data_IF_056202561518
#
_entry.id   IF_056202561518
#
_cell.length_a   1.000
_cell.length_b   1.000
_cell.length_c   1.000
_cell.angle_alpha   90.00
_cell.angle_beta   90.00
_cell.angle_gamma   90.00
#
_symmetry.space_group_name_H-M   'P 1'
#
loop_
_entity.id
_entity.type
_entity.pdbx_description
1 polymer ?
#
# COMPACT_ATOMS: atom_id res chain seq x y z
N UNK A 1 -27.68 0.85 -6.28
CA UNK A 1 -27.27 -0.50 -5.60
C UNK A 1 -26.77 -1.52 -6.49
N UNK A 2 -25.36 -1.79 -6.97
CA UNK A 2 -24.74 -2.35 -7.75
C UNK A 2 -25.04 -4.04 -8.22
N UNK A 3 -25.08 -4.81 -8.92
CA UNK A 3 -25.29 -6.22 -9.22
C UNK A 3 -23.92 -6.62 -8.38
N UNK A 4 -23.36 -7.90 -7.72
CA UNK A 4 -22.76 -8.49 -7.61
C UNK A 4 -21.39 -8.89 -8.86
N UNK A 5 -21.91 -8.62 -9.75
CA UNK A 5 -21.20 -9.07 -11.20
C UNK A 5 -21.05 -7.32 -11.71
N UNK A 6 -21.39 -6.66 -11.46
CA UNK A 6 -21.02 -4.79 -11.93
C UNK A 6 -19.84 -4.55 -11.10
N UNK A 7 -20.22 -4.78 -9.55
CA UNK A 7 -19.00 -4.47 -8.62
C UNK A 7 -17.83 -4.90 -8.83
N UNK A 8 -17.88 -6.72 -8.94
CA UNK A 8 -16.71 -7.23 -9.56
C UNK A 8 -16.12 -6.41 -10.65
N UNK A 9 -17.29 -6.10 -11.94
CA UNK A 9 -16.29 -5.41 -13.12
C UNK A 9 -15.67 -4.11 -13.27
N UNK A 10 -16.19 -3.48 -11.97
CA UNK A 10 -15.89 -1.90 -11.30
C UNK A 10 -14.65 -2.47 -11.11
N UNK A 11 -14.20 -2.85 -10.02
CA UNK A 11 -13.06 -3.51 -9.57
C UNK A 11 -11.67 -4.18 -10.57
N UNK A 12 -12.38 -4.79 -11.37
CA UNK A 12 -11.07 -5.42 -11.89
C UNK A 12 -10.75 -4.40 -13.25
N UNK A 13 -11.76 -3.59 -13.58
CA UNK A 13 -11.10 -2.32 -14.08
C UNK A 13 -10.82 -1.79 -13.65
N UNK A 14 -10.72 -0.92 -12.76
CA UNK A 14 -9.75 -0.41 -11.77
C UNK A 14 -8.32 -0.80 -12.21
N UNK A 15 -8.05 -1.73 -11.49
CA UNK A 15 -7.10 -2.86 -10.77
C UNK A 15 -6.51 -2.51 -12.44
N UNK A 16 -7.05 -3.17 -13.52
CA UNK A 16 -6.41 -4.05 -14.94
C UNK A 16 -5.70 -2.13 -15.51
N UNK A 17 -6.58 -1.17 -15.21
CA UNK A 17 -6.15 0.27 -15.73
C UNK A 17 -4.69 1.06 -15.44
N UNK A 18 -4.78 0.65 -13.88
CA UNK A 18 -3.84 0.92 -12.42
C UNK A 18 -2.61 0.22 -13.18
N UNK A 19 -2.43 -0.90 -13.49
CA UNK A 19 -1.38 -1.99 -13.45
C UNK A 19 -0.63 -1.67 -15.04
N UNK A 20 -1.95 -1.34 -16.35
CA UNK A 20 -1.72 -0.93 -17.52
C UNK A 20 -0.56 0.42 -17.52
N UNK A 21 -1.12 1.25 -16.78
CA UNK A 21 -0.65 2.60 -16.39
C UNK A 21 0.53 2.93 -16.15
N UNK A 22 0.55 2.08 -15.12
CA UNK A 22 2.02 1.94 -13.81
C UNK A 22 2.81 0.95 -14.58
N UNK A 23 2.47 0.06 -15.40
CA UNK A 23 3.90 -0.64 -15.82
C UNK A 23 4.24 0.33 -17.33
N UNK A 24 3.49 0.79 -18.06
CA UNK A 24 3.98 1.76 -19.21
C UNK A 24 4.79 3.26 -18.47
N UNK A 25 4.62 3.84 -17.20
CA UNK A 25 4.96 5.21 -16.54
C UNK A 25 7.00 3.94 -16.24
N UNK A 26 6.74 2.79 -15.20
CA UNK A 26 8.00 2.44 -14.39
C UNK A 26 9.16 2.09 -15.70
N UNK A 27 8.44 1.07 -16.74
CA UNK A 27 8.69 0.70 -17.78
C UNK A 27 9.78 2.09 -18.61
N UNK A 28 8.92 3.27 -19.05
CA UNK A 28 10.00 4.47 -19.15
C UNK A 28 11.47 4.97 -18.07
N UNK A 29 10.83 4.62 -17.29
CA UNK A 29 11.95 4.85 -15.76
C UNK A 29 13.24 3.60 -15.69
N UNK A 30 12.75 2.78 -16.54
CA UNK A 30 13.72 1.72 -16.38
C UNK A 30 13.51 0.74 -15.15
N UNK A 31 12.41 0.74 -14.68
CA UNK A 31 11.87 -0.17 -13.43
C UNK A 31 11.36 -1.06 -14.01
N UNK A 32 11.53 -2.17 -12.77
CA UNK A 32 10.86 -3.65 -13.09
C UNK A 32 9.05 -2.86 -13.49
N UNK A 33 8.18 -4.04 -14.43
CA UNK A 33 6.65 -3.42 -14.03
C UNK A 33 5.84 -3.88 -13.06
N UNK A 34 6.48 -4.96 -12.64
CA UNK A 34 5.84 -5.20 -11.68
C UNK A 34 6.06 -4.44 -10.10
N UNK A 35 4.92 -4.22 -8.98
CA UNK A 35 5.37 -3.64 -7.92
C UNK A 35 6.14 -4.74 -6.86
N UNK A 36 6.57 -4.09 -5.81
CA UNK A 36 7.21 -5.43 -4.66
C UNK A 36 6.31 -5.63 -3.99
N UNK A 37 5.38 -5.10 -3.80
CA UNK A 37 4.45 -5.56 -3.18
C UNK A 37 4.25 -6.59 -1.76
N UNK A 38 4.55 -8.43 -2.03
CA UNK A 38 4.46 -9.09 -1.13
C UNK A 38 6.32 -9.39 -1.43
N UNK A 39 6.56 -8.87 -2.64
CA UNK A 39 7.89 -9.68 -2.51
C UNK A 39 9.16 -8.81 -2.09
N UNK A 40 8.95 -8.25 -0.90
CA UNK A 40 9.65 -7.49 0.13
C UNK A 40 11.10 -7.89 0.57
N UNK A 41 11.01 -9.84 0.67
CA UNK A 41 11.77 -10.25 0.98
C UNK A 41 11.85 -10.41 2.69
N UNK A 42 11.38 -9.35 3.51
CA UNK A 42 10.78 -9.81 4.78
C UNK A 42 9.91 -10.43 5.27
N UNK A 43 9.73 -11.17 5.95
CA UNK A 43 8.67 -12.02 6.18
C UNK A 43 7.68 -11.27 7.50
N UNK A 44 6.24 -11.24 6.63
CA UNK A 44 5.14 -10.21 7.78
C UNK A 44 4.99 -9.32 6.99
N UNK A 45 6.00 -8.38 6.37
CA UNK A 45 6.02 -7.36 6.09
C UNK A 45 5.51 -6.81 4.62
N UNK A 46 4.81 -6.01 3.96
CA UNK A 46 4.13 -6.35 2.73
C UNK A 46 3.67 -4.72 1.99
N UNK A 47 4.41 -4.53 1.26
CA UNK A 47 3.60 -3.48 1.04
C UNK A 47 1.93 -3.38 0.01
N UNK A 48 1.02 -2.51 0.02
CA UNK A 48 0.03 -2.66 -0.16
C UNK A 48 -0.73 -1.01 -1.01
N UNK A 49 -1.23 -1.22 -1.95
CA UNK A 49 -2.29 -0.24 -2.14
C UNK A 49 -3.47 -0.90 -1.23
N UNK A 50 -4.80 0.09 -1.38
CA UNK A 50 -5.68 0.02 -1.00
C UNK A 50 -6.85 0.84 -1.75
N UNK A 51 -8.10 0.33 -2.31
CA UNK A 51 -9.23 0.92 -2.70
C UNK A 51 -10.75 1.05 -2.59
N UNK A 52 -11.32 1.59 -1.92
CA UNK A 52 -12.86 1.10 -1.68
C UNK A 52 -13.69 2.64 -2.29
N UNK A 53 -14.95 2.42 -1.66
CA UNK A 53 -15.97 3.71 -2.14
C UNK A 53 -15.52 4.99 -1.63
N UNK A 54 -14.55 5.10 -0.83
CA UNK A 54 -14.49 6.40 0.36
C UNK A 54 -12.99 6.58 0.16
N UNK A 55 -11.78 5.90 0.01
CA UNK A 55 -10.41 6.08 0.12
C UNK A 55 -9.41 5.24 -1.17
N UNK A 56 -8.47 5.91 -1.17
CA UNK A 56 -7.59 4.96 -1.75
C UNK A 56 -6.39 5.02 -1.03
N UNK A 57 -5.61 3.84 -0.62
CA UNK A 57 -4.61 4.29 0.62
C UNK A 57 -3.38 3.59 0.02
N UNK A 58 -2.29 3.84 0.24
CA UNK A 58 -1.39 3.04 0.02
C UNK A 58 -0.39 2.83 1.44
N UNK A 59 0.45 2.02 1.62
CA UNK A 59 1.33 1.84 2.98
C UNK A 59 1.80 0.58 2.92
N UNK A 60 2.35 -0.20 3.93
CA UNK A 60 2.74 -1.36 4.96
C UNK A 60 1.89 -1.94 5.78
N UNK A 61 1.85 -2.72 5.35
CA UNK A 61 0.76 -4.02 6.41
C UNK A 61 2.04 -5.37 6.65
N UNK A 62 1.90 -5.22 8.47
CA UNK A 62 2.33 -6.85 9.09
C UNK A 62 1.49 -7.63 9.32
N UNK A 63 1.60 -8.43 8.61
CA UNK A 63 0.61 -9.73 8.37
C UNK A 63 1.47 -10.97 9.22
N UNK A 64 1.49 -11.40 10.20
CA UNK A 64 1.87 -12.71 11.03
C UNK A 64 0.92 -13.04 11.86
N UNK A 65 0.89 -14.67 12.39
CA UNK A 65 0.24 -15.19 13.89
C UNK A 65 1.40 -14.92 14.89
N UNK A 66 2.49 -14.51 14.47
CA UNK A 66 3.49 -14.17 15.90
C UNK A 66 3.30 -12.76 16.03
N UNK A 67 2.20 -12.83 17.39
CA UNK A 67 2.36 -11.14 18.00
C UNK A 67 3.72 -10.34 18.17
N UNK A 68 4.87 -10.88 18.82
CA UNK A 68 6.01 -10.80 19.06
C UNK A 68 6.71 -9.94 17.68
N UNK A 69 7.00 -10.88 16.89
CA UNK A 69 7.35 -10.89 15.65
C UNK A 69 6.64 -9.21 15.18
N UNK A 70 5.50 -9.16 15.36
CA UNK A 70 4.30 -7.93 14.32
C UNK A 70 5.20 -6.83 15.11
N UNK A 71 5.37 -6.98 16.47
CA UNK A 71 6.03 -6.06 17.48
C UNK A 71 6.49 -5.38 17.16
N UNK A 72 7.57 -6.59 17.22
CA UNK A 72 8.99 -6.18 16.53
C UNK A 72 9.31 -5.42 15.22
N UNK A 73 8.71 -5.77 14.16
CA UNK A 73 8.88 -5.00 12.82
C UNK A 73 8.02 -3.86 12.87
N UNK A 74 6.72 -3.42 13.76
CA UNK A 74 6.52 -2.45 14.24
C UNK A 74 7.41 -1.35 14.80
N UNK A 75 7.78 -1.63 15.92
CA UNK A 75 8.29 -0.71 16.46
C UNK A 75 9.82 0.00 16.14
N UNK A 76 10.53 -0.73 14.78
CA UNK A 76 11.49 -1.05 13.94
C UNK A 76 11.04 0.17 13.17
N UNK A 77 9.78 -0.08 12.23
CA UNK A 77 8.89 0.80 11.32
C UNK A 77 9.10 2.42 12.16
N UNK A 78 8.39 2.11 13.53
CA UNK A 78 8.54 3.61 14.35
C UNK A 78 9.60 4.02 14.65
N UNK A 79 10.59 3.78 15.20
CA UNK A 79 12.30 4.76 14.83
C UNK A 79 12.74 4.69 13.78
N UNK A 80 11.96 4.75 12.40
CA UNK A 80 12.17 5.06 10.94
C UNK A 80 10.99 5.97 11.01
N UNK A 81 9.98 6.35 11.74
CA UNK A 81 9.36 7.22 11.11
C UNK A 81 9.08 8.59 10.51
N UNK A 82 10.40 9.48 11.22
CA UNK A 82 10.40 10.96 10.78
C UNK A 82 10.91 10.71 9.11
N UNK A 83 11.87 9.34 9.46
CA UNK A 83 12.76 9.51 7.45
C UNK A 83 11.38 9.01 7.01
N UNK A 84 10.44 8.17 7.44
CA UNK A 84 9.49 7.76 6.29
C UNK A 84 8.68 9.06 5.83
N UNK A 85 8.24 9.79 7.22
CA UNK A 85 7.08 10.96 6.67
C UNK A 85 7.96 11.63 5.87
N UNK A 86 9.01 12.36 6.14
CA UNK A 86 9.82 13.12 5.40
C UNK A 86 10.09 12.02 3.92
N UNK A 87 10.18 11.40 3.84
CA UNK A 87 10.35 10.46 2.40
C UNK A 87 8.69 10.48 1.50
N UNK A 88 7.96 10.49 2.43
CA UNK A 88 6.04 10.23 1.84
C UNK A 88 6.23 11.85 1.40
N UNK A 89 6.71 12.95 2.30
CA UNK A 89 6.01 13.75 2.15
C UNK A 89 4.74 14.60 2.79
N UNK A 90 4.62 13.53 3.60
CA UNK A 90 3.08 13.37 4.10
C UNK A 90 3.30 12.78 5.81
N UNK A 91 2.59 13.35 7.11
CA UNK A 91 2.37 11.98 8.03
C UNK A 91 1.31 11.20 7.50
N UNK A 92 1.70 9.92 8.46
CA UNK A 92 1.47 8.56 7.81
C UNK A 92 0.44 8.08 9.25
N UNK A 93 -0.53 7.59 8.88
CA UNK A 93 -1.39 6.91 10.04
C UNK A 93 -0.59 5.42 10.23
N UNK A 94 -0.70 5.68 11.83
CA UNK A 94 -0.14 4.03 12.79
C UNK A 94 -0.90 3.42 13.33
N UNK A 95 -1.19 2.07 12.97
CA UNK A 95 -2.24 1.31 13.69
C UNK A 95 -1.20 0.03 14.16
N UNK A 96 -1.07 -0.20 15.14
CA UNK A 96 -0.55 -1.57 15.65
C UNK A 96 -1.87 -2.67 15.82
N UNK A 97 -2.70 -2.01 15.92
CA UNK A 97 -3.58 -3.78 15.34
C UNK A 97 -5.03 -2.86 14.96
N UNK A 98 -5.20 -3.61 13.52
CA UNK A 98 -6.33 -3.04 13.08
C UNK A 98 -7.22 -4.51 12.81
N UNK A 99 -8.21 -4.71 13.34
CA UNK A 99 -8.67 -6.28 12.52
C UNK A 99 -9.47 -6.27 11.41
N UNK A 100 -9.14 -6.98 10.56
CA UNK A 100 -9.87 -7.01 9.00
C UNK A 100 -11.21 -7.50 9.17
N UNK A 101 -11.84 -7.47 7.85
CA UNK A 101 -13.28 -8.11 8.14
C UNK A 101 -13.57 -9.54 8.50
N UNK A 102 -12.08 -10.36 8.02
CA UNK A 102 -11.66 -11.74 7.73
C UNK A 102 -11.52 -11.92 9.46
N UNK A 103 -11.50 -11.28 10.80
CA UNK A 103 -10.66 -11.47 11.63
C UNK A 103 -9.15 -11.33 11.98
N UNK A 104 -8.69 -10.98 11.24
CA UNK A 104 -7.31 -11.29 10.98
C UNK A 104 -6.85 -9.82 11.85
N UNK A 105 -6.15 -9.93 12.78
CA UNK A 105 -5.55 -9.02 13.59
C UNK A 105 -4.04 -8.44 12.48
N UNK A 106 -4.12 -7.43 11.82
CA UNK A 106 -2.79 -6.34 11.33
C UNK A 106 -2.50 -5.51 11.83
N UNK A 107 -1.23 -4.75 11.46
CA UNK A 107 -0.63 -3.67 12.16
C UNK A 107 -0.24 -2.65 10.56
N UNK A 108 -0.82 -1.60 10.24
CA UNK A 108 -0.75 -0.94 9.19
C UNK A 108 -0.27 0.13 9.51
N UNK A 109 1.02 0.92 8.33
CA UNK A 109 1.18 2.30 8.09
C UNK A 109 0.76 2.78 7.03
N UNK A 110 0.46 3.94 6.87
CA UNK A 110 -0.27 4.08 5.42
C UNK A 110 -0.50 5.63 5.45
N UNK A 111 -1.06 6.07 4.44
CA UNK A 111 -1.62 7.33 3.73
C UNK A 111 -2.56 6.96 3.27
N UNK A 112 -3.82 8.08 2.67
CA UNK A 112 -4.82 7.90 2.46
C UNK A 112 -5.31 9.33 1.50
N UNK A 113 -5.97 8.93 0.31
CA UNK A 113 -6.73 9.82 -0.41
C UNK A 113 -8.24 10.11 -0.04
N UNK A 114 -8.95 10.80 0.57
CA UNK A 114 -10.44 10.64 0.61
C UNK A 114 -10.98 11.38 -0.69
N UNK A 115 -12.34 11.43 -1.08
CA UNK A 115 -13.38 11.02 -2.28
C UNK A 115 -13.17 10.38 -3.41
N UNK A 116 -12.50 9.42 -3.58
CA UNK A 116 -12.47 8.08 -4.19
C UNK A 116 -13.39 6.92 -4.07
N UNK A 117 -14.25 6.64 -5.19
CA UNK A 117 -14.82 6.17 -5.14
C UNK A 117 -14.73 4.87 -6.23
N UNK A 118 -14.07 3.99 -5.70
CA UNK A 118 -14.03 2.35 -6.87
C UNK A 118 -14.98 2.10 -8.10
N UNK A 119 -16.51 2.22 -7.61
CA UNK A 119 -17.61 2.32 -8.53
C UNK A 119 -18.16 3.71 -9.20
N UNK A 120 -17.11 4.38 -9.20
CA UNK A 120 -17.25 6.00 -9.59
C UNK A 120 -15.52 6.21 -10.78
N UNK A 121 -15.90 6.21 -12.18
CA UNK A 121 -14.68 5.87 -12.93
C UNK A 121 -14.28 7.55 -12.95
N UNK A 122 -14.86 8.86 -12.57
CA UNK A 122 -14.43 9.70 -12.32
C UNK A 122 -13.16 10.02 -11.76
N UNK A 123 -13.38 9.30 -10.25
CA UNK A 123 -12.26 9.70 -9.58
C UNK A 123 -10.89 8.51 -9.85
N UNK A 124 -11.01 7.62 -10.59
CA UNK A 124 -10.00 6.40 -10.88
C UNK A 124 -8.84 7.42 -11.09
N UNK A 125 -8.75 8.63 -12.17
CA UNK A 125 -7.58 9.02 -12.63
C UNK A 125 -6.86 9.77 -10.98
N UNK A 126 -7.51 9.89 -10.09
CA UNK A 126 -6.61 11.17 -9.54
C UNK A 126 -6.07 10.02 -8.50
N UNK A 127 -7.29 8.61 -8.17
CA UNK A 127 -6.63 7.51 -7.45
C UNK A 127 -5.26 7.34 -7.39
N UNK A 128 -5.42 6.42 -9.01
CA UNK A 128 -4.22 6.29 -9.88
C UNK A 128 -2.98 6.65 -9.65
N UNK A 129 -3.08 8.29 -10.06
CA UNK A 129 -2.20 9.50 -9.68
C UNK A 129 -1.22 8.93 -8.36
N UNK A 130 -2.90 9.13 -7.42
CA UNK A 130 -1.55 8.99 -5.93
C UNK A 130 -0.92 8.14 -5.69
N UNK A 131 -1.53 6.66 -5.68
CA UNK A 131 -1.05 5.05 -5.69
C UNK A 131 0.20 5.16 -6.28
N UNK A 132 0.06 5.63 -7.62
CA UNK A 132 1.55 5.87 -8.19
C UNK A 132 2.56 6.21 -7.82
N UNK A 133 2.16 7.60 -7.47
CA UNK A 133 3.13 8.44 -7.16
C UNK A 133 3.90 8.10 -5.55
N UNK A 134 2.83 7.83 -4.87
CA UNK A 134 3.11 7.30 -3.28
C UNK A 134 3.80 6.17 -3.08
N UNK A 135 3.36 4.72 -4.28
CA UNK A 135 4.34 3.40 -3.64
C UNK A 135 5.84 3.72 -4.40
N UNK A 136 6.08 4.26 -5.52
CA UNK A 136 7.20 4.77 -5.95
C UNK A 136 8.20 5.49 -4.53
N UNK A 137 7.38 6.53 -3.80
CA UNK A 137 8.10 7.19 -2.73
C UNK A 137 8.70 5.69 -2.00
N UNK A 138 7.51 5.17 -1.47
CA UNK A 138 6.94 4.00 -0.36
C UNK A 138 8.42 2.80 -0.81
N UNK A 139 8.26 2.53 -2.25
CA UNK A 139 9.39 1.19 -2.48
C UNK A 139 10.60 1.96 -2.54
N UNK A 140 10.97 2.91 -2.71
CA UNK A 140 12.52 3.77 -2.96
C UNK A 140 13.07 3.56 -1.26
N UNK A 141 11.88 4.07 -0.32
CA UNK A 141 12.59 4.12 0.96
C UNK A 141 12.43 2.70 1.64
N UNK A 142 11.45 2.08 1.50
CA UNK A 142 11.64 0.30 1.40
C UNK A 142 13.08 -0.50 1.08
N UNK A 143 13.56 -0.21 0.15
CA UNK A 143 14.99 -0.52 -0.66
C UNK A 143 15.83 -0.11 -0.11
N UNK A 144 16.05 1.21 0.52
CA UNK A 144 17.17 1.85 1.27
C UNK A 144 16.94 1.41 2.73
N UNK A 145 16.21 1.32 3.25
CA UNK A 145 15.70 0.96 4.71
C UNK A 145 16.04 -0.78 4.77
N UNK A 146 15.47 -1.25 3.66
CA UNK A 146 15.88 -3.27 3.79
C UNK A 146 16.55 -3.77 4.79
N UNK A 147 17.94 -3.30 4.32
CA UNK A 147 19.09 -4.56 5.69
C UNK A 147 18.56 -3.78 6.99
N UNK A 148 17.84 -2.87 7.42
CA UNK A 148 17.96 -2.80 8.53
C UNK A 148 16.99 -3.13 9.25
N UNK A 149 15.30 -3.47 8.29
CA UNK A 149 14.14 -3.66 8.35
C UNK A 149 14.48 -4.99 8.57
N UNK A 150 15.26 -6.07 8.23
CA UNK A 150 15.67 -7.28 7.89
C UNK A 150 15.96 -8.02 9.10
N UNK A 151 16.45 -7.56 9.97
CA UNK A 151 17.11 -8.19 11.23
C UNK A 151 15.86 -8.36 12.55
N UNK A 152 15.07 -8.74 12.12
CA UNK A 152 13.67 -8.78 13.27
C UNK A 152 12.71 -9.98 12.81
#
# INVERSE_FOLDING_TARGET
MFSKEEAKRFREEFWDQFKQMSAGKRARKKLPGNWMLDQTGIKALNLRFHVDREVAQVGIDLETRNMDKRIELFEKLESLKKLLEEAMESPLIWELEYIRENGKSVSRIYMQMEGVDIYMRDTWTEAHKFMYANMMKLESFFQEYRDFLKYA
#
